data_IF_354326933817
#
_entry.id   IF_354326933817
#
_cell.length_a   1.000
_cell.length_b   1.000
_cell.length_c   1.000
_cell.angle_alpha   90.00
_cell.angle_beta   90.00
_cell.angle_gamma   90.00
#
_symmetry.space_group_name_H-M   'P 1'
#
loop_
_entity.id
_entity.type
_entity.pdbx_description
1 polymer ?
#
# COMPACT_ATOMS: atom_id res chain seq x y z
N UNK A 1 21.05 -6.58 -8.71
CA UNK A 1 20.35 -7.70 -9.46
C UNK A 1 20.06 -7.68 -10.48
N UNK A 2 20.20 -8.50 -10.91
CA UNK A 2 19.83 -8.78 -12.77
C UNK A 2 18.23 -8.62 -12.69
N UNK A 3 17.99 -7.69 -13.21
CA UNK A 3 16.43 -7.21 -13.65
C UNK A 3 16.32 -8.01 -14.96
N UNK A 4 16.14 -9.42 -14.20
CA UNK A 4 15.20 -10.70 -15.25
C UNK A 4 14.02 -10.09 -15.63
N UNK A 5 13.76 -9.12 -16.43
CA UNK A 5 12.46 -9.01 -17.19
C UNK A 5 11.72 -10.22 -18.28
N UNK A 6 10.87 -10.18 -18.37
CA UNK A 6 10.07 -11.42 -18.77
C UNK A 6 9.41 -10.80 -20.30
N UNK A 7 10.43 -11.01 -21.81
CA UNK A 7 9.57 -10.63 -23.17
C UNK A 7 11.26 -8.86 -23.52
N UNK A 8 11.24 -9.24 -25.03
CA UNK A 8 11.97 -8.51 -25.46
C UNK A 8 11.46 -6.43 -24.92
N UNK A 9 10.23 -6.55 -25.13
CA UNK A 9 9.86 -5.45 -24.84
C UNK A 9 10.04 -4.71 -23.48
N UNK A 10 9.76 -5.37 -22.42
CA UNK A 10 9.90 -5.04 -20.99
C UNK A 10 11.69 -4.70 -20.65
N UNK A 11 12.65 -5.36 -21.78
CA UNK A 11 13.84 -4.98 -21.42
C UNK A 11 14.33 -3.91 -22.20
N UNK A 12 13.88 -3.47 -23.27
CA UNK A 12 14.23 -2.37 -24.02
C UNK A 12 13.55 -1.07 -23.30
N UNK A 13 12.80 -1.33 -22.33
CA UNK A 13 11.66 0.04 -21.38
C UNK A 13 12.32 -0.02 -20.51
N UNK A 14 12.88 -1.21 -20.14
CA UNK A 14 12.78 -1.39 -18.34
C UNK A 14 11.79 -1.31 -17.67
N UNK A 15 10.63 -1.73 -18.06
CA UNK A 15 9.44 -2.27 -17.63
C UNK A 15 8.56 -3.09 -17.76
N UNK A 16 7.49 -3.79 -17.24
CA UNK A 16 7.24 -4.98 -16.77
C UNK A 16 7.34 -5.67 -15.91
N UNK A 17 6.80 -7.15 -16.42
CA UNK A 17 7.31 -8.53 -15.29
C UNK A 17 8.90 -9.00 -15.22
N UNK A 18 9.39 -9.01 -13.91
CA UNK A 18 10.12 -10.10 -13.84
C UNK A 18 9.92 -11.20 -13.67
N UNK A 19 10.91 -12.28 -14.03
CA UNK A 19 11.26 -14.02 -13.60
C UNK A 19 10.61 -14.24 -12.47
N UNK A 20 10.82 -13.32 -11.63
CA UNK A 20 9.88 -13.71 -10.24
C UNK A 20 8.72 -12.89 -9.88
N UNK A 21 8.05 -12.99 -10.88
CA UNK A 21 6.47 -12.41 -11.15
C UNK A 21 6.34 -11.18 -10.81
N UNK A 22 6.95 -10.17 -9.94
CA UNK A 22 6.72 -8.94 -9.69
C UNK A 22 7.01 -7.79 -10.90
N UNK A 23 6.14 -6.84 -10.78
CA UNK A 23 5.97 -5.67 -12.02
C UNK A 23 6.95 -4.58 -12.18
N UNK A 24 8.05 -4.22 -12.42
CA UNK A 24 8.47 -2.88 -12.70
C UNK A 24 7.71 -2.04 -13.23
N UNK A 25 7.19 -0.92 -12.97
CA UNK A 25 6.61 0.65 -13.06
C UNK A 25 8.23 1.41 -13.54
N UNK A 26 9.29 1.13 -13.95
CA UNK A 26 10.24 1.54 -14.34
C UNK A 26 9.74 3.17 -15.63
N UNK A 27 8.79 3.56 -16.13
CA UNK A 27 9.02 4.77 -16.86
C UNK A 27 7.77 5.58 -15.66
N UNK A 28 7.02 4.96 -15.06
CA UNK A 28 5.80 5.86 -14.27
C UNK A 28 6.70 6.17 -12.76
N UNK A 29 7.95 5.96 -12.84
CA UNK A 29 8.44 6.21 -11.52
C UNK A 29 9.58 7.17 -11.98
N UNK A 30 10.16 7.60 -13.49
CA UNK A 30 11.37 7.96 -14.03
C UNK A 30 10.50 9.42 -13.91
N UNK A 31 8.71 8.91 -14.80
CA UNK A 31 8.23 10.50 -14.72
C UNK A 31 7.65 10.82 -13.40
N UNK A 32 7.30 10.34 -12.68
CA UNK A 32 6.82 10.78 -11.35
C UNK A 32 7.93 11.81 -10.66
N UNK A 33 9.15 11.23 -10.36
CA UNK A 33 10.59 11.90 -10.36
C UNK A 33 11.01 13.08 -11.24
N UNK A 34 9.87 13.28 -12.43
CA UNK A 34 10.52 14.61 -12.97
C UNK A 34 9.29 15.52 -13.03
N UNK A 35 8.36 14.84 -12.35
CA UNK A 35 7.19 15.96 -12.20
C UNK A 35 7.43 16.73 -10.72
N UNK A 36 6.92 17.95 -10.33
CA UNK A 36 7.56 18.73 -9.16
C UNK A 36 5.70 18.32 -8.65
N UNK A 37 4.73 17.88 -9.28
CA UNK A 37 3.29 17.81 -8.77
C UNK A 37 2.87 17.16 -7.99
N UNK A 38 3.21 17.38 -6.90
CA UNK A 38 2.91 16.43 -5.33
C UNK A 38 1.30 16.98 -5.03
N UNK A 39 0.58 17.93 -5.64
CA UNK A 39 -0.32 18.29 -5.21
C UNK A 39 -1.92 17.02 -6.21
N UNK A 40 -1.34 15.90 -6.48
CA UNK A 40 -2.23 14.81 -7.02
C UNK A 40 -3.17 15.45 -7.69
N UNK A 41 -3.21 16.28 -8.63
CA UNK A 41 -4.61 16.53 -9.28
C UNK A 41 -5.57 16.07 -9.94
N UNK A 42 -4.36 14.80 -10.90
CA UNK A 42 -5.49 13.76 -11.30
C UNK A 42 -6.14 13.01 -9.96
N UNK A 43 -5.84 12.36 -9.30
CA UNK A 43 -6.56 12.07 -8.06
C UNK A 43 -7.01 12.40 -7.43
N UNK A 44 -7.08 14.01 -6.89
CA UNK A 44 -8.10 14.70 -6.58
C UNK A 44 -9.29 15.16 -7.25
N UNK A 45 -9.06 15.21 -8.78
CA UNK A 45 -10.14 15.26 -9.33
C UNK A 45 -10.88 13.98 -9.52
N UNK A 46 -10.58 13.14 -9.44
CA UNK A 46 -11.00 11.31 -10.01
C UNK A 46 -12.25 10.81 -8.70
N UNK A 47 -11.63 11.57 -6.92
CA UNK A 47 -12.04 12.02 -6.08
C UNK A 47 -13.77 12.59 -5.92
N UNK A 48 -12.40 14.05 -6.70
CA UNK A 48 -14.05 15.00 -6.49
C UNK A 48 -15.47 14.97 -7.71
N UNK A 49 -14.77 14.26 -8.75
CA UNK A 49 -15.97 13.42 -9.74
C UNK A 49 -16.96 12.29 -9.44
N UNK A 50 -15.93 11.88 -8.03
CA UNK A 50 -16.83 10.88 -7.25
C UNK A 50 -16.71 9.26 -7.73
N UNK A 51 -16.42 9.22 -8.79
CA UNK A 51 -16.24 7.99 -9.75
C UNK A 51 -15.15 6.88 -9.54
N UNK A 52 -15.70 5.60 -10.40
CA UNK A 52 -14.89 4.23 -10.26
C UNK A 52 -14.94 4.16 -9.36
N UNK A 53 -13.13 3.53 -8.70
CA UNK A 53 -12.88 3.02 -7.49
C UNK A 53 -12.61 4.49 -6.29
N UNK A 54 -13.44 5.80 -6.14
CA UNK A 54 -13.17 6.93 -5.60
C UNK A 54 -15.34 6.88 -5.86
N UNK A 55 -15.98 6.56 -5.84
CA UNK A 55 -17.02 6.58 -5.84
C UNK A 55 -17.91 6.72 -4.75
N UNK A 56 -17.88 7.63 -4.04
CA UNK A 56 -18.85 8.25 -2.90
C UNK A 56 -19.59 6.53 -1.99
N UNK A 57 -19.89 6.37 -1.05
CA UNK A 57 -20.57 5.26 -0.47
C UNK A 57 -21.27 5.79 0.83
N UNK A 58 -22.39 4.95 1.23
CA UNK A 58 -23.18 5.58 2.66
C UNK A 58 -22.46 4.50 3.41
N UNK A 59 -22.09 3.27 3.00
CA UNK A 59 -21.96 1.87 4.03
C UNK A 59 -19.99 1.60 3.44
N UNK A 60 -19.81 0.43 4.26
CA UNK A 60 -19.30 -0.68 3.75
C UNK A 60 -20.05 -2.18 3.12
N UNK A 61 -19.87 -2.47 1.93
CA UNK A 61 -20.29 -3.73 1.89
C UNK A 61 -19.98 -5.01 2.80
N UNK A 62 -21.66 -5.55 3.40
CA UNK A 62 -21.51 -6.28 4.67
C UNK A 62 -21.58 -7.79 4.04
N UNK A 63 -21.61 -7.65 2.43
CA UNK A 63 -21.06 -8.90 1.93
C UNK A 63 -19.23 -9.05 1.66
N UNK A 64 -18.59 -8.30 1.15
CA UNK A 64 -17.48 -8.26 1.53
C UNK A 64 -16.78 -8.34 2.80
N UNK A 65 -17.08 -7.26 3.64
CA UNK A 65 -16.97 -8.10 5.53
C UNK A 65 -17.24 -9.84 5.64
N UNK A 66 -18.04 -10.07 5.06
CA UNK A 66 -18.65 -12.13 5.29
C UNK A 66 -17.44 -12.58 4.76
N UNK A 67 -17.00 -12.04 3.45
CA UNK A 67 -16.47 -12.54 2.82
C UNK A 67 -14.70 -12.44 3.34
N UNK A 68 -14.05 -11.60 3.54
CA UNK A 68 -13.20 -11.56 4.77
C UNK A 68 -12.63 -12.52 5.08
N UNK A 69 -13.91 -12.62 6.25
CA UNK A 69 -13.95 -13.22 7.05
C UNK A 69 -13.99 -14.82 6.64
N UNK A 70 -15.18 -15.20 5.99
CA UNK A 70 -15.03 -16.49 5.64
C UNK A 70 -13.24 -16.83 5.12
N UNK A 71 -13.06 -15.97 4.60
CA UNK A 71 -11.25 -16.39 4.37
C UNK A 71 -10.38 -16.50 5.23
N UNK A 72 -10.44 -15.66 6.45
CA UNK A 72 -9.56 -15.85 7.32
C UNK A 72 -10.10 -17.14 7.90
N UNK A 73 -10.95 -17.34 8.09
CA UNK A 73 -11.13 -18.78 8.52
C UNK A 73 -10.84 -19.97 7.90
N UNK A 74 -10.40 -19.84 6.62
CA UNK A 74 -10.20 -20.78 5.77
C UNK A 74 -8.75 -20.84 6.26
N UNK A 75 -8.20 -19.25 6.13
CA UNK A 75 -6.56 -19.95 6.24
C UNK A 75 -6.15 -19.90 7.43
N UNK A 76 -6.95 -19.89 8.68
CA UNK A 76 -6.66 -20.26 9.95
C UNK A 76 -6.95 -22.19 10.35
N UNK A 77 -7.87 -22.50 9.52
CA UNK A 77 -8.04 -23.96 8.92
C UNK A 77 -6.96 -24.17 8.39
N UNK A 78 -6.25 -24.24 7.61
CA UNK A 78 -5.02 -24.26 6.75
C UNK A 78 -3.55 -23.82 7.61
N UNK A 79 -3.38 -23.33 8.75
CA UNK A 79 -2.59 -22.90 9.51
C UNK A 79 -1.44 -21.85 8.80
N UNK A 80 -2.59 -20.94 7.86
CA UNK A 80 -1.96 -20.13 7.29
C UNK A 80 -2.06 -18.85 7.92
N UNK A 81 -0.56 -17.94 8.56
CA UNK A 81 -0.62 -16.63 9.16
C UNK A 81 -1.19 -15.24 8.13
N UNK A 82 -1.71 -14.68 8.81
CA UNK A 82 -2.37 -13.39 7.66
C UNK A 82 -2.42 -12.21 8.66
N UNK A 83 -1.12 -11.10 7.86
CA UNK A 83 -1.16 -10.28 8.28
C UNK A 83 -1.85 -8.98 7.45
N UNK A 84 -2.89 -8.44 7.70
CA UNK A 84 -4.01 -7.57 6.81
C UNK A 84 -2.93 -6.03 7.16
N UNK A 85 -3.21 -5.14 6.06
CA UNK A 85 -3.28 -3.78 6.60
C UNK A 85 -3.91 -2.96 5.55
N UNK A 86 -4.37 -1.75 5.97
CA UNK A 86 -5.16 -0.59 5.15
C UNK A 86 -3.75 0.06 4.17
N UNK A 87 -3.99 0.23 2.96
CA UNK A 87 -2.52 0.54 2.53
C UNK A 87 -2.97 2.15 2.25
N UNK A 88 -1.37 2.95 2.54
CA UNK A 88 -1.46 4.78 2.74
C UNK A 88 -1.60 5.61 1.51
N UNK A 89 -2.51 6.49 1.36
CA UNK A 89 -2.92 7.31 1.17
C UNK A 89 -1.48 8.94 1.57
N UNK A 90 -1.25 9.49 0.57
CA UNK A 90 -0.68 10.47 0.27
C UNK A 90 -1.17 11.96 1.44
N UNK A 91 -0.85 12.25 2.15
CA UNK A 91 -1.31 12.99 3.06
C UNK A 91 -2.48 14.30 2.62
N UNK A 92 -1.91 14.79 1.24
CA UNK A 92 -3.41 15.77 0.35
C UNK A 92 -4.10 15.10 -0.06
N UNK A 93 -4.08 14.06 -0.23
CA UNK A 93 -5.07 12.51 -0.76
C UNK A 93 -6.37 12.47 0.00
N UNK A 94 -5.26 12.17 0.92
CA UNK A 94 -5.93 11.45 2.79
C UNK A 94 -6.76 12.90 3.22
N UNK A 95 -6.25 13.61 3.27
CA UNK A 95 -7.11 14.99 3.45
C UNK A 95 -7.65 15.47 2.50
N UNK A 96 -8.26 15.67 1.63
CA UNK A 96 -9.48 15.55 0.58
C UNK A 96 -10.44 14.35 0.67
N UNK A 97 -10.23 13.24 1.25
CA UNK A 97 -11.26 12.28 1.84
C UNK A 97 -11.87 12.55 3.01
N UNK A 98 -10.65 13.42 4.09
CA UNK A 98 -11.14 13.87 5.28
C UNK A 98 -12.58 15.26 5.57
N UNK A 99 -12.84 15.48 4.07
CA UNK A 99 -13.44 16.99 4.46
C UNK A 99 -14.97 16.32 4.18
N UNK A 100 -14.78 15.34 2.87
CA UNK A 100 -16.35 14.36 3.45
C UNK A 100 -16.46 12.95 3.88
N UNK A 101 -16.38 13.07 5.14
CA UNK A 101 -15.74 11.77 5.51
C UNK A 101 -16.69 10.63 5.94
N UNK A 102 -17.58 10.77 5.57
CA UNK A 102 -19.45 10.70 5.65
C UNK A 102 -19.55 9.85 4.73
N UNK A 103 -19.24 10.10 3.49
CA UNK A 103 -19.39 9.66 2.08
C UNK A 103 -18.15 8.40 2.06
N UNK A 104 -17.37 8.79 2.62
CA UNK A 104 -16.27 7.54 2.36
C UNK A 104 -16.03 6.33 3.60
N UNK A 105 -16.49 5.92 4.04
CA UNK A 105 -16.65 4.73 5.35
C UNK A 105 -15.48 3.84 5.17
N UNK A 106 -15.01 3.55 3.74
CA UNK A 106 -14.06 2.95 3.49
C UNK A 106 -12.65 3.41 3.58
N UNK A 107 -12.52 4.57 3.70
CA UNK A 107 -11.31 4.89 3.92
C UNK A 107 -11.33 5.27 5.65
N UNK A 108 -12.31 5.58 6.52
CA UNK A 108 -12.55 5.93 7.68
C UNK A 108 -13.16 4.87 8.85
N UNK A 109 -13.65 4.16 8.72
CA UNK A 109 -14.79 3.07 9.45
C UNK A 109 -13.87 2.04 8.64
N UNK A 110 -13.26 1.36 8.06
CA UNK A 110 -13.01 -0.02 7.36
C UNK A 110 -11.90 -1.09 8.39
N UNK A 111 -11.14 0.35 8.74
CA UNK A 111 -10.35 -0.58 10.04
C UNK A 111 -11.03 -1.38 11.04
N UNK A 112 -11.61 -0.43 11.60
CA UNK A 112 -12.96 -0.75 12.73
C UNK A 112 -13.52 -1.95 12.48
N UNK A 113 -14.49 -1.85 11.31
CA UNK A 113 -14.84 -3.11 10.84
C UNK A 113 -14.04 -4.49 11.17
N UNK A 114 -13.02 -4.21 10.46
CA UNK A 114 -11.98 -5.60 10.15
C UNK A 114 -11.21 -5.90 11.06
N UNK A 115 -10.79 -5.48 12.12
CA UNK A 115 -10.07 -5.37 13.38
C UNK A 115 -10.80 -6.95 14.26
N UNK A 116 -12.22 -6.44 14.54
CA UNK A 116 -12.64 -7.57 15.69
C UNK A 116 -12.63 -8.70 14.55
N UNK A 117 -12.83 -9.29 13.30
CA UNK A 117 -12.80 -10.17 12.74
C UNK A 117 -11.63 -10.76 12.37
N UNK A 118 -10.29 -9.74 12.59
CA UNK A 118 -8.94 -10.37 12.52
C UNK A 118 -8.78 -10.76 13.90
N UNK A 119 -8.90 -10.30 14.84
CA UNK A 119 -8.89 -10.66 16.27
C UNK A 119 -9.41 -12.01 16.43
N UNK A 120 -10.69 -11.95 15.90
CA UNK A 120 -11.52 -13.63 16.39
C UNK A 120 -10.62 -14.52 15.60
N UNK A 121 -10.18 -14.17 14.67
CA UNK A 121 -8.93 -15.49 13.89
C UNK A 121 -7.14 -15.56 14.12
N UNK A 122 -7.65 -14.63 15.85
CA UNK A 122 -5.59 -14.44 16.16
C UNK A 122 -5.10 -14.37 14.85
N UNK A 123 -5.20 -13.91 14.30
CA UNK A 123 -4.45 -12.23 12.77
C UNK A 123 -4.93 -10.96 13.43
N UNK A 124 -3.85 -10.62 12.78
CA UNK A 124 -3.75 -8.82 12.63
C UNK A 124 -3.79 -8.33 11.20
N UNK A 125 -4.86 -7.12 11.31
CA UNK A 125 -5.01 -5.89 10.57
C UNK A 125 -4.61 -4.56 10.88
N UNK A 126 -3.69 -3.61 10.40
CA UNK A 126 -3.40 -2.28 10.90
C UNK A 126 -4.00 -1.36 9.99
N UNK A 127 -3.81 -0.17 10.52
CA UNK A 127 -4.56 1.00 9.15
C UNK A 127 -3.55 2.03 9.44
N UNK A 128 -3.15 1.86 7.85
CA UNK A 128 -1.96 2.79 7.28
C UNK A 128 -2.60 4.04 6.48
N UNK A 129 -3.35 4.09 6.62
CA UNK A 129 -4.13 4.79 5.73
C UNK A 129 -3.86 5.88 5.56
N UNK A 130 -3.26 6.77 6.48
CA UNK A 130 -2.56 8.48 6.47
C UNK A 130 -0.79 8.11 6.68
N UNK A 131 -0.84 8.14 5.12
CA UNK A 131 1.00 7.92 5.11
C UNK A 131 1.55 8.46 6.34
N UNK A 132 1.44 9.62 7.40
CA UNK A 132 2.12 10.15 8.10
C UNK A 132 2.35 9.21 8.99
N UNK A 133 1.27 8.55 9.31
CA UNK A 133 1.54 7.25 10.56
C UNK A 133 2.56 5.99 10.26
N UNK A 134 3.27 6.17 9.18
CA UNK A 134 4.52 5.54 8.38
C UNK A 134 5.82 6.36 8.48
N UNK A 135 5.50 7.54 8.91
CA UNK A 135 6.54 8.88 9.89
C UNK A 135 7.07 8.82 7.76
N UNK A 136 6.08 8.83 6.76
CA UNK A 136 6.21 8.97 5.01
C UNK A 136 5.57 10.11 4.89
N UNK A 137 6.12 10.18 3.80
CA UNK A 137 5.63 11.89 3.04
C UNK A 137 4.85 11.59 1.75
N UNK A 138 4.62 12.81 1.10
CA UNK A 138 4.06 12.65 -0.15
C UNK A 138 4.73 11.90 -1.10
N UNK A 139 6.19 12.64 -1.24
CA UNK A 139 7.42 12.01 -2.14
C UNK A 139 7.28 10.62 -2.32
N UNK A 140 6.93 9.68 -0.85
CA UNK A 140 7.10 8.78 -1.26
C UNK A 140 5.56 7.86 -1.65
N UNK A 141 5.00 8.73 -2.60
CA UNK A 141 3.85 8.03 -3.27
C UNK A 141 3.81 8.42 -4.67
N UNK A 142 3.53 7.73 -5.45
CA UNK A 142 3.65 7.39 -7.29
C UNK A 142 2.48 8.64 -7.65
N UNK A 143 1.38 9.24 -7.32
CA UNK A 143 0.02 8.94 -7.89
C UNK A 143 -0.72 9.97 -6.24
N UNK A 144 -0.50 9.67 -5.34
CA UNK A 144 -1.40 9.43 -4.24
C UNK A 144 -1.96 8.89 -3.29
N UNK A 145 -1.91 7.48 -4.40
CA UNK A 145 -2.57 6.31 -3.82
C UNK A 145 -2.02 5.31 -3.50
N UNK A 146 -0.64 5.14 -4.59
CA UNK A 146 0.33 3.93 -4.44
C UNK A 146 1.29 4.57 -3.79
N UNK A 147 2.02 3.67 -2.90
CA UNK A 147 3.05 3.98 -2.05
C UNK A 147 4.10 3.59 -3.08
N UNK A 148 5.41 3.67 -2.71
CA UNK A 148 6.66 3.49 -3.15
C UNK A 148 7.15 2.24 -2.75
N UNK A 149 8.33 1.70 -3.47
CA UNK A 149 8.95 0.64 -2.32
C UNK A 149 9.41 1.43 -1.03
N UNK A 150 10.04 2.56 -1.00
CA UNK A 150 10.41 3.34 0.26
C UNK A 150 9.51 3.15 1.41
N UNK A 151 8.16 3.64 0.76
CA UNK A 151 6.81 3.54 1.80
C UNK A 151 6.58 2.00 2.32
N UNK A 152 6.48 1.36 1.36
CA UNK A 152 5.92 0.13 1.48
C UNK A 152 7.08 -0.78 2.43
N UNK A 153 8.62 -0.70 2.26
CA UNK A 153 9.71 -0.98 3.17
C UNK A 153 9.75 -0.71 4.93
N UNK A 154 8.73 0.75 5.02
CA UNK A 154 8.58 1.40 6.16
C UNK A 154 7.31 0.77 6.69
N UNK A 155 6.41 -0.04 5.79
CA UNK A 155 5.14 -0.08 6.10
C UNK A 155 5.15 -1.94 6.94
N UNK A 156 6.03 -2.58 6.44
CA UNK A 156 6.51 -3.87 6.53
C UNK A 156 7.20 -3.53 8.20
N UNK A 157 8.38 -2.89 7.87
CA UNK A 157 8.59 -2.74 9.40
C UNK A 157 7.44 -2.15 10.49
N UNK A 158 6.94 -1.46 10.53
CA UNK A 158 5.86 -1.47 11.54
C UNK A 158 5.20 -2.45 11.74
N UNK A 159 4.22 -3.32 10.55
CA UNK A 159 3.85 -4.71 10.48
C UNK A 159 4.68 -5.53 11.47
N UNK A 160 5.96 -6.03 10.82
CA UNK A 160 6.84 -6.58 11.92
C UNK A 160 7.16 -6.48 13.10
N UNK A 161 6.75 -5.17 13.60
CA UNK A 161 7.20 -4.34 14.82
C UNK A 161 6.10 -5.01 16.00
N UNK A 162 4.64 -5.03 15.31
CA UNK A 162 3.48 -6.17 15.82
C UNK A 162 3.42 -7.19 15.84
N UNK A 163 3.94 -7.71 14.80
CA UNK A 163 3.63 -9.23 14.72
C UNK A 163 4.81 -10.11 14.60
N UNK A 164 5.17 -10.78 15.47
CA UNK A 164 6.39 -12.13 15.74
C UNK A 164 6.38 -13.04 14.86
N UNK A 165 5.60 -13.30 14.26
CA UNK A 165 5.98 -14.41 13.24
C UNK A 165 6.37 -13.52 11.77
N UNK A 166 6.03 -12.39 11.35
CA UNK A 166 6.09 -11.67 10.62
C UNK A 166 7.53 -11.10 10.46
N UNK A 167 8.03 -10.75 12.12
CA UNK A 167 8.78 -10.38 12.12
C UNK A 167 10.17 -11.30 12.37
N UNK A 168 9.72 -12.62 12.44
CA UNK A 168 10.82 -13.92 12.35
C UNK A 168 11.49 -14.02 10.73
N UNK A 169 10.50 -13.87 9.99
CA UNK A 169 11.13 -13.44 8.39
C UNK A 169 12.06 -12.54 7.78
N UNK A 170 12.09 -11.61 9.13
CA UNK A 170 12.49 -10.45 8.55
C UNK A 170 13.99 -9.95 8.56
N UNK A 171 15.05 -9.20 8.01
CA UNK A 171 16.09 -8.89 8.89
C UNK A 171 15.94 -7.16 8.92
N UNK A 172 15.81 -6.70 9.84
CA UNK A 172 15.27 -5.06 10.00
C UNK A 172 16.38 -4.45 10.02
N UNK A 173 17.80 -4.65 10.34
CA UNK A 173 18.76 -4.08 9.67
C UNK A 173 19.29 -4.15 7.76
N UNK A 174 18.69 -4.84 7.29
CA UNK A 174 18.80 -4.38 6.18
C UNK A 174 17.80 -3.87 5.71
N UNK A 175 15.98 -3.68 6.37
CA UNK A 175 15.25 -2.63 5.97
C UNK A 175 15.70 -1.56 6.61
N UNK A 176 16.66 -1.25 7.34
CA UNK A 176 16.85 0.15 7.74
C UNK A 176 17.67 0.53 7.11
N UNK A 177 19.07 -0.09 6.52
CA UNK A 177 19.75 -0.10 5.33
C UNK A 177 19.37 0.74 4.32
N UNK A 178 18.69 -0.33 3.64
CA UNK A 178 17.51 -0.12 2.37
C UNK A 178 17.11 1.21 2.39
N UNK A 179 16.11 1.45 3.28
CA UNK A 179 15.37 2.65 3.72
C UNK A 179 16.39 4.03 3.82
N UNK A 180 17.53 4.06 4.34
CA UNK A 180 18.40 5.06 4.70
C UNK A 180 19.30 5.35 3.17
N UNK A 181 19.38 4.31 2.65
CA UNK A 181 20.27 4.22 1.40
C UNK A 181 19.38 4.14 -0.19
N UNK A 182 18.22 4.64 0.52
CA UNK A 182 17.21 4.11 -1.37
C UNK A 182 18.18 5.60 -2.48
N UNK A 183 17.45 4.92 -3.01
CA UNK A 183 17.83 5.80 -4.27
C UNK A 183 16.97 6.90 -4.33
N UNK A 184 15.89 6.64 -4.35
CA UNK A 184 15.10 8.09 -3.89
C UNK A 184 13.80 7.78 -3.08
N UNK A 185 13.26 8.94 -3.15
CA UNK A 185 11.95 8.76 -2.17
C UNK A 185 10.78 7.79 -2.99
N UNK A 186 11.40 7.03 -3.77
CA UNK A 186 10.66 6.08 -4.67
C UNK A 186 11.05 5.19 -4.92
N UNK A 187 12.55 4.96 -5.02
CA UNK A 187 13.10 3.83 -5.45
C UNK A 187 13.98 3.24 -4.25
N UNK A 188 14.13 2.39 -4.11
CA UNK A 188 15.35 1.54 -2.80
C UNK A 188 16.22 1.38 -3.98
N UNK A 189 16.42 1.01 -4.98
CA UNK A 189 17.50 0.50 -5.69
C UNK A 189 17.51 1.04 -6.95
N UNK A 190 18.63 1.73 -7.47
CA UNK A 190 18.93 2.70 -9.20
C UNK A 190 18.74 1.17 -10.16
N UNK A 191 17.86 1.18 -11.25
CA UNK A 191 17.46 0.35 -11.82
C UNK A 191 17.98 0.79 -13.37
#
# INVERSE_FOLDING_TARGET
GTTNFIGRNARLENEGYRADGSYCYGRVIRQSNQQDAYDFQQTIGRIDKGKGRFAPATEINPSAIQQIDNFLKSCREMEIHVVGFLPPYGSAVYDRFKEDALIYPHVFDLHGQLKPIFEANKMLVEDYTDIRSLSANDFETTDGFHGSEVCYLKLLKLMAANDTILMSYLDNNSLDYHIAHAFSARQVVKE
#
